data_IF_139958760981
#
_entry.id   IF_139958760981
#
_cell.length_a   1.000
_cell.length_b   1.000
_cell.length_c   1.000
_cell.angle_alpha   90.00
_cell.angle_beta   90.00
_cell.angle_gamma   90.00
#
_symmetry.space_group_name_H-M   'P 1'
#
loop_
_entity.id
_entity.type
_entity.pdbx_description
1 polymer ?
#
# COMPACT_ATOMS: atom_id res chain seq x y z
N UNK A 1 -6.23 33.74 -3.89
CA UNK A 1 -5.29 34.87 -3.35
C UNK A 1 -4.87 35.62 -4.53
N UNK A 2 -3.94 34.99 -5.47
CA UNK A 2 -3.63 35.91 -6.51
C UNK A 2 -4.43 36.55 -7.21
N UNK A 3 -5.70 35.71 -7.57
CA UNK A 3 -6.81 36.22 -8.70
C UNK A 3 -7.50 37.11 -7.69
N UNK A 4 -7.44 37.62 -6.67
CA UNK A 4 -8.20 38.70 -5.62
C UNK A 4 -7.07 39.67 -5.29
N UNK A 5 -5.95 39.14 -5.06
CA UNK A 5 -5.00 40.26 -4.79
C UNK A 5 -3.58 40.88 -5.70
N UNK A 6 -3.40 39.98 -7.11
CA UNK A 6 -2.43 40.38 -7.82
C UNK A 6 -0.88 40.15 -7.43
N UNK A 7 -0.64 39.66 -5.95
CA UNK A 7 0.12 39.24 -5.61
C UNK A 7 0.60 37.40 -5.01
N UNK A 8 1.62 36.92 -5.48
CA UNK A 8 1.21 35.43 -4.83
C UNK A 8 2.02 35.68 -3.48
N UNK A 9 1.31 35.17 -2.35
CA UNK A 9 2.06 35.07 -1.17
C UNK A 9 3.08 34.23 -1.06
N UNK A 10 3.68 34.01 0.52
CA UNK A 10 4.89 33.50 0.44
C UNK A 10 4.81 32.03 0.69
N UNK A 11 3.37 31.99 1.67
CA UNK A 11 3.27 31.20 2.41
C UNK A 11 1.55 30.85 2.07
N UNK A 12 0.67 29.96 2.52
CA UNK A 12 -0.89 30.12 2.66
C UNK A 12 -1.36 28.95 4.00
N UNK A 13 -2.27 29.45 4.27
CA UNK A 13 -2.92 28.61 5.31
C UNK A 13 -3.46 27.76 5.21
N UNK A 14 -3.29 26.84 5.05
CA UNK A 14 -4.56 25.29 5.20
C UNK A 14 -5.35 24.35 5.91
N UNK A 15 -6.17 24.44 6.34
CA UNK A 15 -7.11 23.66 6.66
C UNK A 15 -6.95 22.00 6.49
N UNK A 16 -6.28 21.64 7.33
CA UNK A 16 -6.19 19.96 7.43
C UNK A 16 -7.46 19.08 7.19
N UNK A 17 -8.00 18.05 7.45
CA UNK A 17 -8.62 16.82 7.56
C UNK A 17 -8.80 16.72 9.24
N UNK A 18 -8.30 16.92 9.84
CA UNK A 18 -7.60 16.92 11.17
C UNK A 18 -8.44 17.72 11.99
N UNK A 19 -8.88 18.91 11.40
CA UNK A 19 -9.74 20.52 11.82
C UNK A 19 -8.95 21.39 11.44
N UNK A 20 -7.39 21.24 11.86
CA UNK A 20 -6.73 21.69 12.29
C UNK A 20 -5.90 22.68 11.05
N UNK A 21 -5.63 24.09 11.51
CA UNK A 21 -4.32 24.94 10.24
C UNK A 21 -3.19 24.59 10.44
N UNK A 22 -2.67 24.60 9.00
CA UNK A 22 -1.23 24.80 9.29
C UNK A 22 -0.89 25.85 7.95
N UNK A 23 0.11 26.28 8.29
CA UNK A 23 0.86 27.25 6.88
C UNK A 23 2.01 26.80 6.31
N UNK A 24 1.61 26.64 5.28
CA UNK A 24 2.71 26.16 4.33
C UNK A 24 3.10 27.06 3.43
N UNK A 25 4.91 26.62 2.91
CA UNK A 25 5.55 27.39 2.38
C UNK A 25 4.98 27.67 0.61
N UNK A 26 4.89 28.52 -0.24
CA UNK A 26 4.74 28.27 -1.09
C UNK A 26 6.35 28.59 -2.16
N UNK A 27 6.11 27.87 -3.68
CA UNK A 27 7.04 28.10 -4.69
C UNK A 27 7.01 28.94 -5.34
N UNK A 28 7.34 29.86 -5.80
CA UNK A 28 7.20 30.81 -6.44
C UNK A 28 7.96 31.22 -8.10
N UNK A 29 8.89 29.87 -7.89
CA UNK A 29 10.32 29.97 -8.81
C UNK A 29 9.68 28.56 -10.10
N UNK A 30 7.86 28.32 -9.88
CA UNK A 30 6.93 27.59 -10.96
C UNK A 30 6.48 28.17 -11.69
N UNK A 31 6.28 28.05 -13.32
CA UNK A 31 5.06 28.63 -14.30
C UNK A 31 3.34 28.61 -13.87
N UNK A 32 3.44 27.90 -12.48
CA UNK A 32 2.14 27.23 -12.34
C UNK A 32 1.70 28.60 -10.92
N UNK A 33 0.55 28.56 -10.91
CA UNK A 33 -0.55 29.88 -9.80
C UNK A 33 -0.12 29.40 -8.52
N UNK A 34 -0.26 28.32 -8.17
CA UNK A 34 0.49 27.75 -6.92
C UNK A 34 1.12 26.36 -6.71
N UNK A 35 2.12 26.47 -6.22
CA UNK A 35 3.19 25.41 -5.85
C UNK A 35 3.71 25.07 -4.68
N UNK A 36 3.59 23.83 -4.48
CA UNK A 36 4.54 23.31 -2.66
C UNK A 36 5.22 22.15 -3.26
N UNK A 37 6.18 22.20 -2.42
CA UNK A 37 6.85 20.77 -2.46
C UNK A 37 6.06 19.45 -1.06
N UNK A 38 6.21 18.79 -1.29
CA UNK A 38 5.71 17.49 -0.41
C UNK A 38 6.75 17.07 0.53
N UNK A 39 6.31 17.35 1.71
CA UNK A 39 7.21 17.09 2.61
C UNK A 39 6.63 15.34 3.56
N UNK A 40 7.62 14.73 3.31
CA UNK A 40 7.37 13.19 3.84
C UNK A 40 8.00 13.03 5.05
N UNK A 41 8.46 13.91 5.52
CA UNK A 41 9.54 13.93 7.35
C UNK A 41 10.37 12.47 6.94
N UNK A 42 10.50 11.65 7.81
CA UNK A 42 11.67 11.33 7.80
C UNK A 42 10.71 9.15 7.54
N UNK A 43 9.35 9.63 6.64
CA UNK A 43 9.29 8.38 5.77
C UNK A 43 10.00 8.49 4.45
N UNK A 44 10.34 6.98 4.00
CA UNK A 44 11.37 7.05 3.12
C UNK A 44 9.88 6.76 1.79
N UNK A 45 9.48 7.94 1.44
CA UNK A 45 8.33 8.10 0.70
C UNK A 45 9.16 8.62 -0.99
N UNK A 46 9.14 7.77 -1.74
CA UNK A 46 9.51 8.61 -3.00
C UNK A 46 9.32 9.33 -3.78
N UNK A 47 7.89 10.14 -3.35
CA UNK A 47 7.37 11.28 -3.38
C UNK A 47 7.93 12.51 -2.73
N UNK A 48 8.86 12.19 -1.31
CA UNK A 48 9.46 13.49 -0.50
C UNK A 48 9.52 13.99 -1.67
N UNK A 49 9.86 15.66 -1.74
CA UNK A 49 10.47 16.69 -2.70
C UNK A 49 9.59 16.74 -3.84
N UNK A 50 8.57 15.79 -4.20
CA UNK A 50 7.82 16.24 -5.35
C UNK A 50 7.00 17.09 -5.46
N UNK A 51 7.30 18.52 -5.98
CA UNK A 51 6.14 19.56 -6.33
C UNK A 51 4.89 19.56 -7.12
N UNK A 52 4.11 19.59 -6.51
CA UNK A 52 2.60 19.31 -6.22
C UNK A 52 2.37 20.82 -6.82
N UNK A 53 1.48 21.06 -7.96
CA UNK A 53 1.14 22.72 -8.23
C UNK A 53 -0.59 22.93 -8.66
N UNK A 54 -0.79 23.51 -8.59
CA UNK A 54 -2.82 23.85 -8.77
C UNK A 54 -2.82 25.18 -9.60
N UNK A 55 -3.52 25.03 -10.99
CA UNK A 55 -4.24 26.22 -11.64
C UNK A 55 -5.29 26.22 -11.32
N UNK A 56 -5.86 27.86 -10.86
CA UNK A 56 -7.40 27.71 -11.05
C UNK A 56 -8.17 29.10 -11.97
N UNK A 57 -9.35 28.70 -12.74
CA UNK A 57 -9.85 29.47 -13.48
C UNK A 57 -11.16 29.64 -13.37
N UNK A 58 -12.09 30.53 -13.98
CA UNK A 58 -13.48 30.45 -14.01
C UNK A 58 -13.85 29.23 -14.89
N UNK A 59 -15.25 28.55 -14.90
CA UNK A 59 -15.45 27.29 -15.61
C UNK A 59 -15.76 27.76 -16.80
N UNK A 60 -15.29 27.36 -18.46
CA UNK A 60 -16.58 27.88 -19.00
C UNK A 60 -17.31 26.89 -19.82
N UNK A 61 -18.24 27.01 -20.50
CA UNK A 61 -19.15 25.65 -21.42
C UNK A 61 -18.17 24.91 -21.92
N UNK A 62 -17.94 23.60 -22.26
CA UNK A 62 -17.17 22.63 -22.87
C UNK A 62 -15.70 22.38 -21.74
N UNK A 63 -16.01 23.32 -20.94
CA UNK A 63 -14.64 22.62 -19.77
C UNK A 63 -14.62 21.50 -19.19
N UNK A 64 -15.81 20.62 -18.93
CA UNK A 64 -15.96 19.72 -18.37
C UNK A 64 -15.75 18.22 -19.21
N UNK A 65 -14.91 16.86 -18.76
CA UNK A 65 -14.72 16.27 -18.93
C UNK A 65 -14.84 14.59 -18.52
N UNK A 66 -15.12 13.51 -18.78
CA UNK A 66 -15.66 12.46 -18.25
C UNK A 66 -14.55 12.13 -17.27
N UNK A 67 -13.20 12.58 -17.06
CA UNK A 67 -12.64 12.55 -16.33
C UNK A 67 -12.39 13.19 -14.73
N UNK A 68 -13.18 14.20 -15.14
CA UNK A 68 -12.64 15.27 -14.16
C UNK A 68 -14.60 14.83 -12.96
N UNK A 69 -14.01 15.94 -11.87
CA UNK A 69 -15.10 15.95 -10.34
C UNK A 69 -15.72 16.57 -10.44
N UNK A 70 -16.76 16.28 -10.23
CA UNK A 70 -17.43 17.93 -10.00
C UNK A 70 -17.83 18.23 -8.63
N UNK A 71 -16.83 18.96 -7.60
CA UNK A 71 -16.83 19.20 -6.56
C UNK A 71 -18.10 20.58 -5.96
N UNK A 72 -19.06 19.97 -5.02
CA UNK A 72 -19.78 21.26 -3.81
C UNK A 72 -19.01 22.12 -3.57
N UNK A 73 -18.79 23.07 -3.59
CA UNK A 73 -18.55 24.59 -2.86
C UNK A 73 -19.17 25.61 -2.71
N UNK A 74 -19.91 25.48 -1.35
CA UNK A 74 -21.02 26.56 -1.21
C UNK A 74 -22.06 26.27 -1.94
N UNK A 75 -22.67 27.65 -2.51
CA UNK A 75 -23.49 27.53 -3.60
C UNK A 75 -22.55 27.29 -5.08
N UNK A 76 -21.58 27.37 -5.16
CA UNK A 76 -20.49 27.09 -6.43
C UNK A 76 -20.41 25.97 -6.48
N UNK A 77 -19.72 25.27 -7.88
CA UNK A 77 -18.91 24.14 -8.39
C UNK A 77 -17.95 24.77 -8.75
N UNK A 78 -17.11 22.89 -8.37
CA UNK A 78 -15.48 23.42 -8.91
C UNK A 78 -15.34 22.30 -9.47
N UNK A 79 -14.75 22.03 -10.84
CA UNK A 79 -14.03 21.51 -11.48
C UNK A 79 -12.52 20.87 -11.35
N UNK A 80 -12.67 19.80 -10.63
CA UNK A 80 -11.47 19.15 -10.56
C UNK A 80 -10.88 18.55 -11.55
N UNK A 81 -9.30 18.75 -12.05
CA UNK A 81 -8.89 17.89 -12.95
C UNK A 81 -7.46 17.45 -12.72
N UNK A 82 -7.58 16.93 -12.93
CA UNK A 82 -5.78 15.81 -12.57
C UNK A 82 -5.32 16.29 -13.91
N UNK A 83 -3.65 17.08 -14.18
CA UNK A 83 -3.47 17.17 -15.12
C UNK A 83 -1.69 16.56 -14.86
N UNK A 84 -0.78 17.11 -15.78
CA UNK A 84 0.62 16.30 -15.98
C UNK A 84 1.19 15.52 -14.38
N UNK A 85 1.13 14.51 -14.26
CA UNK A 85 1.69 13.54 -13.24
C UNK A 85 0.52 13.01 -12.42
N UNK A 86 -0.57 13.34 -12.78
CA UNK A 86 -1.81 12.72 -11.57
C UNK A 86 -2.45 11.59 -12.88
N UNK A 87 -2.63 10.54 -11.87
CA UNK A 87 -3.18 9.17 -12.56
C UNK A 87 -3.98 9.00 -13.04
N UNK A 88 -4.65 8.43 -13.56
CA UNK A 88 -6.47 7.75 -14.34
C UNK A 88 -6.46 6.70 -13.60
N UNK A 89 -7.86 6.52 -12.78
CA UNK A 89 -7.99 5.49 -12.12
C UNK A 89 -8.56 4.17 -13.01
N UNK A 90 -8.01 3.12 -13.77
CA UNK A 90 -8.52 2.07 -14.22
C UNK A 90 -9.72 0.80 -13.46
N UNK A 91 -9.68 0.61 -12.19
CA UNK A 91 -10.05 -0.46 -11.53
C UNK A 91 -11.11 -0.06 -10.09
N UNK A 92 -11.91 -1.11 -10.47
CA UNK A 92 -12.89 -1.09 -8.92
C UNK A 92 -11.99 -1.23 -7.73
N UNK A 93 -12.34 -0.54 -6.32
CA UNK A 93 -12.04 -1.15 -4.95
C UNK A 93 -11.35 -0.02 -4.26
N UNK A 94 -10.59 0.99 -5.21
CA UNK A 94 -9.93 2.80 -4.84
C UNK A 94 -11.34 3.39 -4.15
N UNK A 95 -10.59 4.49 -4.03
CA UNK A 95 -11.25 5.40 -3.26
C UNK A 95 -11.31 6.79 -4.26
N UNK A 96 -10.95 6.29 -5.22
CA UNK A 96 -11.46 6.83 -6.94
C UNK A 96 -12.32 5.92 -7.93
N UNK A 97 -12.93 6.64 -8.72
CA UNK A 97 -14.15 5.49 -9.19
C UNK A 97 -13.01 5.72 -10.96
N UNK A 98 -13.52 4.47 -11.36
CA UNK A 98 -13.03 3.75 -12.99
C UNK A 98 -13.11 4.95 -13.93
N UNK A 99 -12.13 5.33 -14.49
CA UNK A 99 -12.52 6.52 -15.38
C UNK A 99 -11.94 7.61 -15.40
N UNK A 100 -11.58 7.61 -13.78
CA UNK A 100 -11.61 9.46 -12.88
C UNK A 100 -9.53 9.46 -12.67
N UNK A 101 -9.73 10.78 -12.56
CA UNK A 101 -8.74 11.32 -12.15
C UNK A 101 -7.74 10.46 -11.06
N UNK A 102 -7.05 10.03 -10.19
CA UNK A 102 -6.44 9.49 -8.74
C UNK A 102 -6.82 10.34 -7.70
N UNK A 103 -8.01 10.76 -7.80
CA UNK A 103 -8.11 11.49 -6.54
C UNK A 103 -8.58 11.29 -5.52
N UNK A 104 -8.28 10.55 -4.29
CA UNK A 104 -9.37 10.22 -3.37
C UNK A 104 -10.38 11.01 -2.81
N UNK A 105 -11.52 10.37 -2.26
CA UNK A 105 -12.18 11.60 -1.52
C UNK A 105 -11.55 12.43 -0.27
N UNK A 106 -10.74 11.86 0.44
CA UNK A 106 -10.19 12.77 1.47
C UNK A 106 -9.79 13.69 1.20
N UNK A 107 -8.57 14.34 -0.23
CA UNK A 107 -8.25 15.18 -0.97
C UNK A 107 -9.48 16.22 -1.51
N UNK A 108 -10.00 15.07 -2.13
CA UNK A 108 -11.22 15.73 -2.88
C UNK A 108 -11.69 17.26 -1.70
N UNK A 109 -12.32 16.49 -0.49
CA UNK A 109 -12.71 16.96 0.54
C UNK A 109 -12.40 18.31 0.99
N UNK A 110 -10.85 17.91 1.43
CA UNK A 110 -9.76 19.07 1.76
C UNK A 110 -9.48 20.00 0.89
N UNK A 111 -9.73 19.89 -0.35
CA UNK A 111 -9.87 20.83 -1.09
C UNK A 111 -11.15 21.95 -1.30
N UNK A 112 -12.11 21.25 -1.55
CA UNK A 112 -13.71 21.73 -1.53
C UNK A 112 -13.40 23.08 -0.34
N UNK A 113 -13.45 22.30 1.24
CA UNK A 113 -13.18 22.98 2.40
C UNK A 113 -12.17 24.01 2.01
N UNK A 114 -11.11 23.55 1.82
CA UNK A 114 -10.37 24.88 1.91
C UNK A 114 -10.85 26.25 0.33
N UNK A 115 -11.30 25.61 -0.52
CA UNK A 115 -11.43 26.78 -1.84
C UNK A 115 -12.78 27.56 -1.01
N UNK A 116 -14.16 26.65 -0.46
CA UNK A 116 -14.71 27.40 0.07
C UNK A 116 -14.14 28.98 1.77
N UNK A 117 -13.22 28.40 2.10
CA UNK A 117 -12.97 29.04 3.26
C UNK A 117 -11.77 30.58 2.37
N UNK A 118 -11.36 30.49 1.02
CA UNK A 118 -11.14 31.15 0.21
C UNK A 118 -11.97 32.09 -0.53
N UNK A 119 -13.42 31.91 -0.34
CA UNK A 119 -14.17 32.92 -0.86
C UNK A 119 -14.53 32.20 -2.23
N UNK A 120 -14.08 31.22 -2.39
CA UNK A 120 -14.63 30.55 -3.65
C UNK A 120 -15.75 29.54 -3.38
N UNK A 121 -16.75 30.23 -3.18
CA UNK A 121 -18.18 29.35 -2.87
C UNK A 121 -19.06 29.76 -3.53
N UNK A 122 -19.05 30.33 -4.60
CA UNK A 122 -20.16 30.61 -5.81
C UNK A 122 -19.84 30.65 -7.07
N UNK A 123 -20.68 30.79 -8.27
CA UNK A 123 -19.92 30.54 -9.61
C UNK A 123 -19.47 28.99 -9.80
N UNK A 124 -19.03 29.12 -11.32
CA UNK A 124 -18.18 27.81 -11.55
C UNK A 124 -16.40 28.22 -11.48
N UNK A 125 -15.68 27.13 -11.35
CA UNK A 125 -14.43 27.40 -11.30
C UNK A 125 -14.02 25.65 -12.02
N UNK A 126 -12.67 25.93 -12.61
CA UNK A 126 -12.01 24.48 -13.25
C UNK A 126 -10.70 24.91 -11.88
N UNK A 127 -10.47 24.07 -11.25
CA UNK A 127 -9.10 23.75 -10.92
C UNK A 127 -8.56 22.33 -11.45
N UNK A 128 -6.86 22.40 -11.86
CA UNK A 128 -6.43 21.99 -12.46
C UNK A 128 -5.00 21.95 -11.42
N UNK A 129 -4.88 20.40 -11.13
CA UNK A 129 -4.08 19.95 -10.40
C UNK A 129 -2.90 18.83 -10.81
N UNK A 130 -1.48 18.80 -10.76
CA UNK A 130 -0.40 18.46 -10.97
C UNK A 130 0.83 18.38 -10.39
N UNK A 131 1.52 17.02 -10.44
CA UNK A 131 2.77 17.06 -9.92
C UNK A 131 3.57 16.29 -10.93
N UNK A 132 5.12 17.24 -10.79
CA UNK A 132 6.11 17.34 -11.72
C UNK A 132 6.79 16.10 -11.63
N UNK A 133 7.02 15.30 -12.32
CA UNK A 133 7.17 14.20 -12.52
C UNK A 133 6.56 12.99 -12.13
N UNK A 134 5.35 13.42 -11.99
CA UNK A 134 4.73 12.27 -11.62
C UNK A 134 4.06 11.10 -11.72
N UNK A 135 4.66 10.75 -13.29
CA UNK A 135 4.55 9.59 -13.78
C UNK A 135 5.67 9.04 -13.97
N UNK A 136 6.90 9.25 -13.89
CA UNK A 136 7.97 8.15 -13.49
C UNK A 136 8.03 8.66 -11.78
N UNK A 137 7.20 9.07 -10.73
CA UNK A 137 7.56 8.83 -9.36
C UNK A 137 6.47 7.78 -8.91
N UNK A 138 5.28 7.39 -10.25
CA UNK A 138 4.37 6.48 -9.83
C UNK A 138 5.19 5.23 -10.45
N UNK A 139 6.15 4.91 -10.73
CA UNK A 139 6.74 3.98 -11.03
C UNK A 139 7.67 3.22 -9.43
N UNK A 140 7.56 3.69 -8.78
CA UNK A 140 8.31 3.73 -7.52
C UNK A 140 7.39 3.42 -6.60
N UNK A 141 5.78 3.54 -6.87
CA UNK A 141 4.86 2.97 -5.97
C UNK A 141 4.08 2.15 -6.38
N UNK A 142 2.82 1.57 -4.84
CA UNK A 142 1.97 0.73 -5.76
C UNK A 142 1.29 0.81 -6.97
N UNK A 143 1.08 2.20 -7.66
CA UNK A 143 0.00 2.61 -7.83
C UNK A 143 -0.23 1.98 -9.31
N UNK A 144 0.68 1.47 -10.12
CA UNK A 144 0.65 0.43 -11.63
C UNK A 144 -0.12 -0.83 -11.28
N UNK A 145 0.18 -1.46 -9.83
CA UNK A 145 -0.56 -3.02 -9.63
C UNK A 145 -1.32 -2.27 -8.88
N UNK A 146 -2.32 -1.00 -8.31
CA UNK A 146 -3.71 -0.76 -8.27
C UNK A 146 -5.01 -0.26 -9.20
N UNK A 147 -3.87 -0.32 -10.86
CA UNK A 147 -4.73 -0.16 -12.00
C UNK A 147 -4.84 1.43 -12.08
N UNK A 148 -4.22 2.52 -11.66
CA UNK A 148 -3.86 3.60 -11.82
C UNK A 148 -2.62 3.88 -12.83
N UNK A 149 -3.20 4.85 -13.81
CA UNK A 149 -1.93 4.46 -14.90
C UNK A 149 -1.65 5.84 -15.09
N UNK A 150 -0.57 6.61 -15.55
CA UNK A 150 0.28 7.53 -16.15
C UNK A 150 0.36 8.58 -15.15
N UNK A 151 0.28 8.55 -13.65
CA UNK A 151 0.69 9.09 -12.87
C UNK A 151 0.27 8.76 -11.55
N UNK A 152 1.10 9.74 -10.37
CA UNK A 152 0.81 8.77 -9.04
C UNK A 152 -1.01 9.31 -8.72
N UNK A 153 -1.27 8.98 -7.24
CA UNK A 153 -2.53 9.33 -7.02
C UNK A 153 -2.33 10.19 -5.40
N UNK A 154 -3.31 10.84 -5.42
CA UNK A 154 -3.70 12.17 -4.38
C UNK A 154 -4.97 11.24 -3.94
N UNK A 155 -3.76 10.83 -2.60
CA UNK A 155 -4.53 10.02 -1.44
C UNK A 155 -4.20 10.33 0.17
N UNK A 156 -4.81 10.04 1.21
CA UNK A 156 -4.91 10.35 2.43
C UNK A 156 -6.34 10.59 3.36
N UNK A 157 -5.86 10.52 4.48
CA UNK A 157 -7.41 10.61 5.55
C UNK A 157 -6.80 12.02 6.20
N UNK A 158 -5.65 12.16 6.47
CA UNK A 158 -5.44 13.65 6.97
C UNK A 158 -4.81 14.78 6.26
N UNK A 159 -3.98 14.56 5.97
CA UNK A 159 -3.20 15.30 5.05
C UNK A 159 -2.25 15.28 5.24
N UNK A 160 -1.53 14.49 6.83
CA UNK A 160 -0.29 14.20 7.13
C UNK A 160 0.18 13.03 6.81
N UNK A 161 1.68 13.05 6.70
CA UNK A 161 2.12 11.94 6.02
C UNK A 161 2.57 11.47 8.06
N UNK A 162 2.21 10.11 8.06
CA UNK A 162 3.04 9.05 9.34
C UNK A 162 4.03 8.35 8.98
N UNK A 163 5.53 8.55 9.35
CA UNK A 163 6.19 7.26 8.80
C UNK A 163 6.02 6.05 9.51
N UNK A 164 6.42 4.92 8.75
CA UNK A 164 6.13 3.71 9.16
C UNK A 164 4.58 3.37 9.62
N UNK A 165 3.50 3.66 9.14
CA UNK A 165 2.04 3.79 9.77
C UNK A 165 1.90 2.11 9.40
N UNK A 166 1.91 1.05 10.52
CA UNK A 166 0.68 -0.10 10.17
C UNK A 166 -0.29 0.21 9.36
N UNK A 167 -1.15 0.88 10.00
CA UNK A 167 -2.58 1.67 9.49
C UNK A 167 -3.02 1.20 7.87
N UNK A 168 -1.61 2.10 7.77
CA UNK A 168 -1.68 2.61 6.04
C UNK A 168 -1.06 1.72 5.30
N UNK A 169 -0.02 0.52 5.69
CA UNK A 169 0.26 -0.70 5.21
C UNK A 169 -0.88 -1.85 5.23
N UNK A 170 -1.34 -1.79 6.24
CA UNK A 170 -2.84 -3.23 6.26
C UNK A 170 -3.99 -2.35 5.78
N UNK A 171 -4.22 -0.98 5.56
CA UNK A 171 -4.80 -0.52 4.93
C UNK A 171 -4.67 -0.83 3.18
N UNK A 172 -3.87 -0.48 2.48
CA UNK A 172 -3.04 -1.33 1.55
C UNK A 172 -3.23 -2.51 1.18
N UNK A 173 -2.78 -3.31 1.91
CA UNK A 173 -2.66 -4.75 1.80
C UNK A 173 -4.88 -4.86 1.10
N UNK A 174 -5.24 -4.16 1.75
CA UNK A 174 -6.85 -4.29 1.86
C UNK A 174 -7.45 -4.10 0.58
N UNK A 175 -6.56 -2.84 0.27
CA UNK A 175 -7.04 -2.08 -1.37
C UNK A 175 -6.77 -3.31 -2.24
N UNK A 176 -5.49 -3.69 -1.96
CA UNK A 176 -5.01 -4.76 -3.02
C UNK A 176 -5.92 -5.78 -3.77
N UNK A 177 -6.36 -6.86 -2.46
CA UNK A 177 -7.50 -7.52 -2.14
C UNK A 177 -8.90 -7.33 -2.55
N UNK A 178 -9.12 -6.07 -2.46
CA UNK A 178 -10.35 -5.65 -2.79
C UNK A 178 -10.13 -5.58 -4.27
N UNK A 179 -9.50 -4.69 -4.75
CA UNK A 179 -9.86 -4.11 -6.00
C UNK A 179 -9.03 -5.61 -6.94
N UNK A 180 -8.52 -6.79 -6.54
CA UNK A 180 -8.00 -7.69 -7.51
C UNK A 180 -9.04 -8.53 -7.49
N UNK A 181 -10.21 -8.89 -5.99
CA UNK A 181 -11.20 -9.78 -6.21
C UNK A 181 -12.50 -8.73 -7.24
N UNK A 182 -12.79 -7.40 -7.13
CA UNK A 182 -13.53 -6.43 -8.06
C UNK A 182 -13.47 -6.69 -9.39
N UNK A 183 -12.12 -6.98 -9.69
CA UNK A 183 -11.53 -7.16 -11.19
C UNK A 183 -11.88 -8.76 -11.61
N UNK A 184 -12.51 -9.57 -11.09
CA UNK A 184 -12.73 -11.18 -10.81
C UNK A 184 -11.54 -11.84 -10.56
N UNK A 185 -10.44 -11.49 -9.68
CA UNK A 185 -9.48 -12.35 -8.97
C UNK A 185 -10.33 -13.44 -7.95
N UNK A 186 -9.95 -14.77 -8.27
CA UNK A 186 -10.21 -15.46 -7.08
C UNK A 186 -8.78 -16.38 -5.89
N UNK A 187 -7.51 -15.92 -6.76
CA UNK A 187 -6.49 -16.22 -6.36
C UNK A 187 -5.70 -15.59 -5.60
N UNK A 188 -5.23 -15.83 -4.77
CA UNK A 188 -4.05 -14.13 -4.17
C UNK A 188 -2.98 -15.35 -4.08
N UNK A 189 -1.78 -14.10 -3.87
CA UNK A 189 -0.19 -14.52 -3.67
C UNK A 189 0.05 -13.34 -2.28
N UNK A 190 0.30 -13.96 -0.83
CA UNK A 190 1.10 -12.88 -0.27
C UNK A 190 2.65 -12.90 -0.27
N UNK A 191 3.27 -12.26 -0.52
CA UNK A 191 4.49 -11.95 -0.50
C UNK A 191 5.18 -11.38 1.04
N UNK A 192 5.96 -12.31 1.45
CA UNK A 192 6.84 -11.25 2.59
C UNK A 192 7.63 -10.47 2.43
N UNK A 193 8.16 -10.33 1.67
CA UNK A 193 9.41 -9.24 1.18
C UNK A 193 9.46 -9.32 -0.86
N UNK A 194 10.45 -8.89 -1.28
CA UNK A 194 10.87 -8.23 -2.58
C UNK A 194 11.35 -9.75 -3.10
N UNK A 195 11.87 -10.30 -2.75
CA UNK A 195 12.46 -11.54 -3.25
C UNK A 195 11.46 -12.87 -2.99
N UNK A 196 10.54 -12.93 -2.20
CA UNK A 196 9.56 -14.06 -2.17
C UNK A 196 8.74 -13.92 -3.17
N UNK A 197 8.40 -12.31 -3.82
CA UNK A 197 7.37 -12.12 -4.38
C UNK A 197 8.14 -12.14 -6.12
N UNK A 198 9.76 -12.04 -5.84
CA UNK A 198 9.61 -12.06 -7.33
C UNK A 198 9.53 -14.08 -7.25
N UNK A 199 10.12 -14.71 -6.47
CA UNK A 199 10.40 -16.31 -6.67
C UNK A 199 9.01 -16.53 -6.89
N UNK A 200 7.95 -16.04 -6.51
CA UNK A 200 6.12 -16.28 -6.67
C UNK A 200 6.12 -16.33 -7.95
N UNK A 201 6.23 -15.01 -8.57
CA UNK A 201 5.77 -14.76 -9.91
C UNK A 201 6.72 -15.74 -10.92
N UNK A 202 8.05 -15.67 -10.95
CA UNK A 202 8.67 -16.66 -11.21
C UNK A 202 7.97 -18.23 -11.49
N UNK A 203 7.51 -18.80 -10.41
CA UNK A 203 6.39 -19.66 -10.46
C UNK A 203 5.21 -19.67 -10.39
N UNK A 204 4.60 -18.72 -10.75
CA UNK A 204 3.24 -18.62 -11.00
C UNK A 204 3.10 -17.70 -11.97
N UNK A 205 3.38 -17.83 -13.56
CA UNK A 205 3.39 -16.67 -14.33
C UNK A 205 2.31 -16.50 -14.67
N UNK A 206 1.22 -17.51 -14.77
CA UNK A 206 -0.33 -17.49 -14.97
C UNK A 206 -1.56 -16.35 -14.14
N UNK A 207 -0.90 -15.93 -12.70
CA UNK A 207 -1.58 -15.41 -12.22
C UNK A 207 -1.18 -13.59 -12.84
N UNK A 208 -2.11 -13.29 -12.96
CA UNK A 208 -2.15 -11.36 -13.30
C UNK A 208 -1.38 -10.88 -12.11
N UNK A 209 -0.94 -9.65 -12.50
CA UNK A 209 0.45 -8.94 -11.24
C UNK A 209 -0.36 -8.50 -10.32
N UNK A 210 -1.54 -7.68 -9.95
CA UNK A 210 -2.42 -8.12 -9.43
C UNK A 210 -2.73 -9.00 -7.94
N UNK A 211 -2.64 -10.45 -8.64
CA UNK A 211 -2.62 -11.65 -7.14
C UNK A 211 -1.58 -11.50 -6.58
N UNK A 212 -0.55 -10.38 -6.84
CA UNK A 212 0.68 -10.62 -5.74
C UNK A 212 0.95 -9.35 -5.08
N UNK A 213 0.59 -9.58 -3.52
CA UNK A 213 0.38 -8.32 -2.96
C UNK A 213 1.25 -8.83 -1.71
N UNK A 214 2.19 -7.59 -1.26
CA UNK A 214 3.70 -7.45 -0.23
C UNK A 214 2.67 -7.17 0.66
N UNK A 215 2.70 -8.63 1.86
CA UNK A 215 2.06 -8.28 2.91
C UNK A 215 3.13 -7.97 4.19
N UNK A 216 4.17 -8.12 3.88
CA UNK A 216 5.38 -7.61 5.30
C UNK A 216 5.20 -8.87 6.22
N UNK A 217 4.79 -8.50 7.20
CA UNK A 217 4.30 -8.82 8.47
C UNK A 217 3.10 -9.20 8.92
N UNK A 218 2.34 -8.55 8.08
CA UNK A 218 0.83 -8.47 8.38
C UNK A 218 -0.17 -9.55 8.23
N UNK A 219 0.10 -11.10 8.16
CA UNK A 219 -0.17 -12.43 7.49
C UNK A 219 -1.76 -12.24 8.02
N UNK A 220 -2.17 -12.08 9.80
CA UNK A 220 -3.72 -12.23 10.31
C UNK A 220 -4.36 -11.28 9.06
N UNK A 221 -4.13 -10.05 8.86
CA UNK A 221 -5.23 -9.27 8.38
C UNK A 221 -5.25 -9.37 7.07
N UNK A 222 -3.96 -9.52 6.20
CA UNK A 222 -4.20 -10.12 5.09
C UNK A 222 -5.17 -11.21 4.95
N UNK A 223 -4.74 -12.13 5.80
CA UNK A 223 -5.46 -13.64 5.56
C UNK A 223 -7.09 -13.14 5.53
N UNK A 224 -7.75 -12.36 6.70
CA UNK A 224 -8.62 -11.65 7.43
C UNK A 224 -9.48 -10.95 5.85
N UNK A 225 -8.23 -10.25 5.04
CA UNK A 225 -8.70 -9.55 3.73
C UNK A 225 -9.54 -10.57 2.63
N UNK A 226 -8.57 -11.66 2.32
CA UNK A 226 -8.92 -12.41 1.37
C UNK A 226 -10.06 -12.88 1.61
N UNK A 227 -10.10 -13.53 2.86
CA UNK A 227 -11.91 -14.53 3.19
C UNK A 227 -12.68 -13.17 2.84
N UNK A 228 -13.07 -11.88 3.57
CA UNK A 228 -13.92 -11.09 3.00
C UNK A 228 -14.27 -10.72 1.71
N UNK A 229 -13.02 -10.86 1.10
CA UNK A 229 -13.40 -10.74 -0.39
C UNK A 229 -13.65 -11.85 -0.82
N UNK A 230 -13.72 -13.18 -0.31
CA UNK A 230 -14.48 -14.33 -1.20
C UNK A 230 -12.84 -14.72 -2.19
N UNK A 231 -11.50 -14.86 -1.34
CA UNK A 231 -10.96 -15.23 -2.07
C UNK A 231 -10.91 -16.84 -2.35
N UNK A 232 -10.89 -17.42 -3.20
CA UNK A 232 -10.90 -19.22 -3.45
C UNK A 232 -9.66 -19.81 -3.10
N UNK A 233 -8.59 -19.30 -3.50
CA UNK A 233 -7.43 -19.79 -3.17
C UNK A 233 -6.17 -18.99 -2.71
N UNK A 234 -5.29 -19.47 -1.43
CA UNK A 234 -4.25 -18.02 -0.87
C UNK A 234 -3.03 -19.06 -0.82
N UNK A 235 -2.02 -18.62 -1.35
CA UNK A 235 -0.61 -18.95 -0.94
C UNK A 235 0.00 -17.84 -0.86
N UNK A 236 0.52 -18.06 0.22
CA UNK A 236 1.85 -17.58 0.82
C UNK A 236 3.21 -18.06 0.63
N UNK A 237 3.60 -16.68 0.11
CA UNK A 237 5.03 -16.97 -0.36
C UNK A 237 6.11 -16.10 0.94
N UNK A 238 7.00 -17.31 1.53
CA UNK A 238 7.57 -16.90 2.66
C UNK A 238 9.04 -17.21 2.78
N UNK A 239 10.33 -16.48 3.70
CA UNK A 239 11.28 -17.55 3.49
C UNK A 239 11.21 -18.39 5.34
N UNK A 240 12.22 -19.27 5.72
CA UNK A 240 12.23 -20.53 6.51
C UNK A 240 12.07 -19.69 7.87
N UNK A 241 12.40 -18.24 8.32
CA UNK A 241 12.83 -18.00 9.50
C UNK A 241 11.03 -17.42 9.41
N UNK A 242 10.69 -16.70 8.46
CA UNK A 242 8.69 -16.52 8.74
C UNK A 242 7.81 -17.53 8.58
N UNK A 243 8.49 -18.79 8.55
CA UNK A 243 7.71 -20.05 7.79
C UNK A 243 7.41 -20.36 9.54
N UNK A 244 8.69 -20.66 10.65
CA UNK A 244 8.53 -20.80 11.83
C UNK A 244 7.84 -20.09 12.67
N UNK A 245 7.73 -18.83 12.92
CA UNK A 245 6.84 -18.08 12.90
C UNK A 245 5.43 -18.35 13.22
N UNK A 246 5.29 -18.60 11.50
CA UNK A 246 3.46 -18.96 11.05
C UNK A 246 3.65 -20.05 11.66
N UNK A 247 4.03 -21.54 11.81
CA UNK A 247 3.88 -22.57 12.60
C UNK A 247 3.87 -22.35 13.78
N UNK A 248 4.58 -21.22 14.58
CA UNK A 248 4.27 -21.01 15.51
C UNK A 248 2.82 -20.26 16.14
N UNK A 249 2.46 -20.10 15.10
CA UNK A 249 0.87 -19.58 14.92
C UNK A 249 0.51 -17.97 15.49
N UNK A 250 1.98 -17.10 15.12
CA UNK A 250 2.15 -15.45 15.31
C UNK A 250 0.90 -15.05 14.03
N UNK A 251 0.36 -14.45 14.47
CA UNK A 251 -0.55 -13.25 13.86
C UNK A 251 0.00 -11.90 13.45
N UNK A 252 1.50 -11.67 13.65
CA UNK A 252 2.24 -10.55 13.12
C UNK A 252 3.83 -11.58 13.40
N UNK A 253 4.48 -10.63 12.59
CA UNK A 253 5.76 -11.77 12.66
C UNK A 253 6.80 -10.75 12.35
N UNK A 254 6.46 -8.96 13.00
CA UNK A 254 7.58 -8.36 13.26
C UNK A 254 8.54 -8.66 13.89
N UNK A 255 9.70 -8.38 13.61
CA UNK A 255 10.95 -8.43 14.67
C UNK A 255 11.00 -7.74 16.04
N UNK A 256 10.11 -6.34 16.32
CA UNK A 256 10.46 -5.80 17.32
C UNK A 256 9.30 -6.21 18.52
N UNK A 257 8.28 -7.33 17.42
CA UNK A 257 7.40 -8.02 18.51
C UNK A 257 7.46 -9.36 19.23
N UNK A 258 8.41 -9.92 18.20
CA UNK A 258 8.53 -11.60 18.06
C UNK A 258 10.11 -12.48 17.77
N UNK A 259 10.84 -12.15 18.58
CA UNK A 259 11.72 -12.96 18.06
C UNK A 259 11.60 -14.14 17.32
N UNK A 260 12.89 -14.29 16.52
CA UNK A 260 12.69 -15.79 16.28
C UNK A 260 12.36 -16.98 16.35
N UNK A 261 11.51 -17.83 16.30
CA UNK A 261 11.09 -19.18 17.04
C UNK A 261 11.83 -19.93 17.31
N UNK A 262 13.14 -19.97 17.45
CA UNK A 262 14.04 -21.39 17.33
C UNK A 262 14.08 -21.80 18.30
N UNK A 263 12.84 -22.10 18.87
CA UNK A 263 12.68 -23.45 20.12
C UNK A 263 11.26 -24.42 19.25
N UNK A 264 10.56 -23.86 18.27
CA UNK A 264 9.74 -24.59 17.39
C UNK A 264 10.83 -25.32 16.69
N UNK A 265 11.90 -24.25 16.03
CA UNK A 265 12.68 -25.07 15.31
C UNK A 265 13.45 -26.35 16.04
N UNK A 266 13.93 -26.19 16.89
CA UNK A 266 14.53 -27.24 17.75
C UNK A 266 13.97 -28.77 17.96
N UNK A 267 12.27 -28.02 18.58
CA UNK A 267 11.60 -29.26 18.92
C UNK A 267 10.77 -30.09 17.56
N UNK A 268 11.11 -28.96 16.31
CA UNK A 268 10.82 -30.06 15.52
C UNK A 268 12.37 -31.17 14.43
N UNK A 269 13.37 -30.42 14.94
CA UNK A 269 14.78 -31.30 14.90
C UNK A 269 14.68 -32.65 15.90
N UNK A 270 14.72 -32.33 16.84
CA UNK A 270 14.36 -32.89 18.18
C UNK A 270 13.40 -34.49 17.44
N UNK A 271 12.70 -33.76 17.50
CA UNK A 271 11.15 -34.87 16.75
C UNK A 271 11.75 -35.32 15.81
N UNK A 272 12.67 -35.18 14.62
CA UNK A 272 13.00 -35.33 13.17
C UNK A 272 14.21 -36.80 13.00
N UNK A 273 14.79 -35.84 14.18
CA UNK A 273 16.11 -36.29 14.15
C UNK A 273 16.96 -36.67 15.64
N UNK A 274 16.14 -37.18 16.69
CA UNK A 274 16.46 -37.32 17.87
C UNK A 274 18.00 -37.90 18.34
N UNK A 275 18.10 -38.74 17.04
CA UNK A 275 20.18 -39.07 17.75
C UNK A 275 21.52 -38.04 17.06
N UNK A 276 20.88 -36.84 16.24
CA UNK A 276 21.62 -36.19 15.51
C UNK A 276 22.05 -35.11 17.33
N UNK A 277 23.38 -35.56 18.03
CA UNK A 277 23.30 -34.89 18.92
C UNK A 277 24.79 -33.67 18.25
N UNK A 278 25.41 -33.82 17.57
CA UNK A 278 25.72 -32.78 17.16
C UNK A 278 25.14 -31.30 16.31
N UNK A 279 24.29 -31.91 15.98
CA UNK A 279 23.34 -31.10 15.03
C UNK A 279 22.31 -30.19 16.16
N UNK A 280 22.05 -31.00 17.02
CA UNK A 280 21.34 -30.39 18.64
C UNK A 280 22.21 -29.10 19.26
N UNK A 281 23.83 -29.52 18.91
CA UNK A 281 24.44 -28.50 19.71
C UNK A 281 25.29 -27.13 18.58
N UNK A 282 24.76 -27.33 17.57
CA UNK A 282 24.88 -26.55 16.53
C UNK A 282 23.44 -25.35 16.43
N UNK A 283 22.08 -25.96 16.72
CA UNK A 283 21.36 -25.53 16.66
C UNK A 283 21.21 -24.38 18.45
N UNK A 284 21.63 -24.86 18.95
CA UNK A 284 21.33 -23.69 20.15
C UNK A 284 22.77 -22.75 20.17
N UNK A 285 24.11 -22.94 19.31
CA UNK A 285 24.43 -21.90 18.77
C UNK A 285 23.94 -21.06 17.89
N UNK A 286 23.15 -21.32 17.19
CA UNK A 286 22.59 -20.78 15.65
C UNK A 286 21.85 -19.28 15.84
N UNK A 287 22.90 -18.40 15.64
CA UNK A 287 21.94 -17.06 15.86
C UNK A 287 20.78 -16.26 15.14
N UNK A 288 20.45 -17.60 13.90
CA UNK A 288 19.36 -17.46 13.32
C UNK A 288 18.76 -18.93 12.57
N UNK A 289 17.19 -18.68 12.29
CA UNK A 289 16.80 -20.11 11.59
C UNK A 289 17.19 -20.42 10.35
N UNK A 290 17.54 -19.33 9.30
CA UNK A 290 18.72 -19.50 8.47
C UNK A 290 20.04 -20.62 8.37
N UNK A 291 20.63 -20.22 9.37
CA UNK A 291 22.24 -20.61 9.84
C UNK A 291 21.79 -22.16 10.46
N UNK A 292 20.55 -22.14 11.45
CA UNK A 292 20.26 -23.45 11.98
C UNK A 292 20.13 -24.33 11.21
N UNK A 293 18.75 -23.96 9.83
CA UNK A 293 18.74 -24.76 8.59
C UNK A 293 19.89 -24.81 7.75
N UNK A 294 21.17 -24.46 7.44
CA UNK A 294 22.50 -25.01 7.18
C UNK A 294 22.97 -25.73 7.81
N UNK A 295 22.60 -25.81 9.29
CA UNK A 295 23.45 -27.04 9.78
C UNK A 295 22.92 -28.29 9.82
N UNK A 296 21.26 -27.97 9.34
CA UNK A 296 20.60 -29.26 8.96
C UNK A 296 21.10 -29.86 7.60
N UNK A 297 21.59 -31.39 7.70
CA UNK A 297 21.50 -32.65 6.55
C UNK A 297 20.35 -32.19 5.60
N UNK A 298 20.86 -31.96 4.31
CA UNK A 298 20.06 -31.40 3.23
C UNK A 298 18.87 -32.49 2.81
N UNK A 299 18.61 -34.12 3.34
CA UNK A 299 18.62 -35.04 3.22
C UNK A 299 17.08 -34.94 4.34
N UNK A 300 17.16 -34.55 5.50
CA UNK A 300 16.27 -34.09 6.90
C UNK A 300 15.82 -32.58 6.39
N UNK A 301 16.12 -31.55 5.56
CA UNK A 301 15.94 -30.55 5.76
C UNK A 301 14.45 -30.89 5.21
N UNK A 302 14.20 -30.77 4.30
CA UNK A 302 13.36 -31.08 3.51
C UNK A 302 11.79 -31.75 3.83
N UNK A 303 12.06 -32.74 4.76
CA UNK A 303 11.38 -33.30 5.63
C UNK A 303 10.79 -32.39 6.64
N UNK A 304 11.97 -31.67 7.29
CA UNK A 304 11.40 -30.36 8.29
C UNK A 304 10.35 -29.22 7.55
N UNK A 305 11.37 -29.15 6.70
CA UNK A 305 10.45 -27.70 5.96
C UNK A 305 8.96 -27.89 5.55
N UNK A 306 9.01 -29.49 5.40
CA UNK A 306 7.20 -29.85 4.93
C UNK A 306 6.25 -29.95 6.27
N UNK A 307 6.82 -30.59 7.19
CA UNK A 307 6.38 -30.71 8.78
C UNK A 307 5.75 -29.28 9.07
N UNK A 308 6.88 -28.06 9.38
CA UNK A 308 6.50 -26.68 9.58
C UNK A 308 5.93 -25.86 8.40
N UNK A 309 5.80 -26.58 7.20
CA UNK A 309 5.06 -25.65 6.36
C UNK A 309 3.39 -26.00 6.33
N UNK A 310 3.18 -27.55 6.86
CA UNK A 310 1.71 -28.15 7.77
C UNK A 310 1.69 -28.03 8.76
N UNK A 311 2.13 -27.54 9.87
CA UNK A 311 1.55 -26.78 10.94
C UNK A 311 1.61 -24.86 10.66
N UNK A 312 1.88 -24.81 9.98
CA UNK A 312 1.71 -23.33 9.40
C UNK A 312 0.46 -23.06 8.48
N UNK A 313 -0.01 -24.03 8.09
CA UNK A 313 -1.14 -23.81 7.21
C UNK A 313 -2.56 -24.22 7.82
N UNK A 314 -2.23 -25.45 8.64
CA UNK A 314 -3.01 -25.74 10.11
C UNK A 314 -3.53 -24.29 10.87
N UNK A 315 -2.10 -23.34 11.03
CA UNK A 315 -2.70 -22.07 11.93
C UNK A 315 -3.43 -20.97 11.14
N UNK A 316 -3.22 -20.69 9.79
CA UNK A 316 -3.96 -20.31 8.37
C UNK A 316 -5.09 -20.85 8.37
N UNK A 317 -5.65 -22.01 8.21
CA UNK A 317 -7.22 -22.32 8.08
C UNK A 317 -7.93 -22.19 9.38
N UNK A 318 -7.46 -22.23 10.72
CA UNK A 318 -8.00 -21.43 12.02
C UNK A 318 -8.21 -20.21 11.52
N UNK A 319 -7.65 -19.60 10.80
CA UNK A 319 -7.83 -17.90 10.87
C UNK A 319 -8.60 -17.40 9.27
N UNK A 320 -8.90 -18.61 8.67
CA UNK A 320 -10.20 -18.50 7.58
C UNK A 320 -11.34 -19.68 7.74
N UNK A 321 -12.46 -18.98 8.18
CA UNK A 321 -13.38 -19.27 8.72
C UNK A 321 -14.01 -19.83 7.31
N UNK A 322 -13.61 -19.39 5.81
CA UNK A 322 -14.24 -19.44 4.88
C UNK A 322 -14.09 -20.21 4.06
N UNK A 323 -13.11 -20.96 4.15
CA UNK A 323 -12.17 -22.58 3.89
C UNK A 323 -11.88 -22.40 2.46
N UNK A 324 -10.86 -21.42 2.15
CA UNK A 324 -9.77 -21.09 1.07
C UNK A 324 -8.86 -22.36 0.75
N UNK A 325 -8.81 -22.68 -0.09
CA UNK A 325 -7.28 -23.11 -0.68
C UNK A 325 -6.46 -22.97 -0.26
N UNK A 326 -5.43 -23.38 0.55
CA UNK A 326 -4.43 -22.66 1.31
C UNK A 326 -3.12 -22.98 0.63
N UNK A 327 -2.19 -22.37 0.34
CA UNK A 327 -0.33 -22.95 -0.25
C UNK A 327 0.23 -22.16 0.31
N UNK A 328 1.48 -22.94 0.49
CA UNK A 328 3.20 -22.70 1.20
C UNK A 328 4.05 -22.58 -0.32
N UNK A 329 4.80 -21.07 -0.43
CA UNK A 329 5.70 -21.49 -1.36
C UNK A 329 7.31 -20.46 -0.56
N UNK A 330 7.76 -21.54 -0.99
CA UNK A 330 9.46 -21.27 0.24
C UNK A 330 10.44 -21.08 -0.67
#
# INVERSE_FOLDING_TARGET
MRLTRGKTPASIRVRFLDGKERELPLRTDTGHMAAILKDGGDDPDCTHGATLYADIRPCRPGDIRAEDYALKVGNGAVILRGVEGIGLCTRQGLDCDPGRWAVNLGPRRMIADNLRLAGLDAGCWLLEIGVENGASLAKHTLNTQLGIVGGISLLGTTGLVRPYSHDAYIHTIRICVKSHSLSGGSSMVFCTGGRTKAGAEARLPDLPPTAFVGIGDFIAESLAAACRCGMREIVVACMAGKLCKYAAGFANTHAHKVSQDMDLLRAEVNRALPAETALHEALEHSASVREALLSIPESAREGLLRRLARTALEQFARRCACGPKLRLLL
#
